data_IF_359237649782
#
_entry.id   IF_359237649782
#
_cell.length_a   1.000
_cell.length_b   1.000
_cell.length_c   1.000
_cell.angle_alpha   90.00
_cell.angle_beta   90.00
_cell.angle_gamma   90.00
#
_symmetry.space_group_name_H-M   'P 1'
#
loop_
_entity.id
_entity.type
_entity.pdbx_description
1 polymer ?
#
# COMPACT_ATOMS: atom_id res chain seq x y z
N UNK A 1 -30.66 50.70 51.21
CA UNK A 1 -31.10 49.87 50.04
C UNK A 1 -29.96 49.77 48.90
N UNK A 2 -28.82 49.66 49.04
CA UNK A 2 -27.78 49.68 47.97
C UNK A 2 -27.84 48.15 47.31
N UNK A 3 -27.72 48.36 46.12
CA UNK A 3 -28.35 47.21 44.83
C UNK A 3 -26.72 46.91 43.93
N UNK A 4 -26.00 46.21 44.46
CA UNK A 4 -24.66 45.46 43.81
C UNK A 4 -25.14 44.73 43.62
N UNK A 5 -24.90 44.91 42.04
CA UNK A 5 -25.04 44.42 41.06
C UNK A 5 -23.03 43.90 40.78
N UNK A 6 -23.87 42.28 40.63
CA UNK A 6 -22.57 41.65 40.51
C UNK A 6 -22.56 41.25 39.03
N UNK A 7 -21.31 41.83 38.48
CA UNK A 7 -21.42 41.74 37.22
C UNK A 7 -20.00 40.00 36.86
N UNK A 8 -20.69 39.48 36.34
CA UNK A 8 -20.34 37.96 36.18
C UNK A 8 -19.33 38.08 34.76
N UNK A 9 -17.81 38.24 35.19
CA UNK A 9 -17.35 38.34 33.73
C UNK A 9 -17.20 37.04 33.63
N UNK A 10 -17.92 36.45 32.66
CA UNK A 10 -17.36 35.46 31.41
C UNK A 10 -15.73 35.26 30.59
N UNK A 11 -15.07 34.87 31.66
CA UNK A 11 -13.77 34.50 31.00
C UNK A 11 -13.62 33.59 30.45
N UNK A 12 -14.40 33.90 29.36
CA UNK A 12 -14.10 32.76 28.13
C UNK A 12 -12.95 32.50 27.81
N UNK A 13 -11.79 31.94 28.26
CA UNK A 13 -10.26 31.35 27.87
C UNK A 13 -10.85 30.61 26.22
N UNK A 14 -10.88 31.55 25.50
CA UNK A 14 -10.23 30.88 23.96
C UNK A 14 -8.61 30.18 24.39
N UNK A 15 -9.08 29.10 24.64
CA UNK A 15 -7.16 27.78 24.42
C UNK A 15 -7.24 28.63 22.88
N UNK A 16 -6.63 29.14 22.44
CA UNK A 16 -6.21 29.50 21.25
C UNK A 16 -5.51 28.06 20.47
N UNK A 17 -6.37 27.56 19.82
CA UNK A 17 -5.51 26.28 19.23
C UNK A 17 -4.49 27.08 18.12
N UNK A 18 -3.33 26.48 18.47
CA UNK A 18 -2.67 27.10 16.44
C UNK A 18 -3.30 26.33 15.70
N UNK A 19 -3.42 27.72 15.04
CA UNK A 19 -4.02 27.40 13.66
C UNK A 19 -3.04 26.31 12.44
N UNK A 20 -3.92 25.56 12.32
CA UNK A 20 -3.08 24.05 11.78
C UNK A 20 -2.44 24.79 10.31
N UNK A 21 -1.08 24.59 9.95
CA UNK A 21 -0.29 25.52 8.89
C UNK A 21 -0.85 24.60 7.45
N UNK A 22 -1.28 25.45 6.89
CA UNK A 22 -1.67 24.71 5.29
C UNK A 22 -0.70 24.98 4.07
N UNK A 23 -0.17 24.43 3.42
CA UNK A 23 0.45 24.99 2.25
C UNK A 23 0.21 24.27 1.09
N UNK A 24 -0.19 25.18 0.26
CA UNK A 24 -1.24 24.72 -1.19
C UNK A 24 -0.27 25.54 -1.92
N UNK A 25 0.97 26.25 -2.08
CA UNK A 25 1.34 26.42 -2.97
C UNK A 25 2.44 26.08 -4.09
N UNK A 26 2.43 24.27 -4.18
CA UNK A 26 3.18 23.98 -4.51
C UNK A 26 1.95 23.68 -5.99
N UNK A 27 0.77 23.21 -5.51
CA UNK A 27 -0.37 23.65 -6.79
C UNK A 27 -0.02 24.48 -7.79
N UNK A 28 -0.27 25.80 -7.37
CA UNK A 28 0.41 26.70 -8.33
C UNK A 28 1.46 26.72 -8.95
N UNK A 29 2.53 26.23 -8.40
CA UNK A 29 3.79 26.03 -9.15
C UNK A 29 4.04 24.62 -9.88
N UNK A 30 3.17 24.27 -9.91
CA UNK A 30 2.96 22.77 -10.72
C UNK A 30 2.31 23.65 -12.26
N UNK A 31 1.15 23.95 -12.04
CA UNK A 31 0.16 24.71 -12.85
C UNK A 31 1.24 26.09 -13.94
N UNK A 32 2.19 26.73 -12.66
CA UNK A 32 3.46 27.13 -13.72
C UNK A 32 4.13 26.95 -14.68
N UNK A 33 4.71 25.64 -14.09
CA UNK A 33 5.33 24.45 -14.35
C UNK A 33 4.49 23.89 -16.26
N UNK A 34 3.66 22.84 -16.24
CA UNK A 34 2.76 22.71 -16.78
C UNK A 34 2.42 23.50 -18.18
N UNK A 35 1.92 24.67 -17.82
CA UNK A 35 1.78 25.59 -19.04
C UNK A 35 3.31 25.93 -19.39
N UNK A 36 4.36 26.40 -18.85
CA UNK A 36 5.44 26.40 -19.39
C UNK A 36 5.73 24.86 -20.51
N UNK A 37 5.66 23.94 -19.84
CA UNK A 37 6.19 22.68 -20.29
C UNK A 37 5.51 22.11 -21.77
N UNK A 38 3.69 22.34 -21.73
CA UNK A 38 3.24 22.13 -22.74
C UNK A 38 3.79 23.22 -24.35
N UNK A 39 4.35 24.26 -24.10
CA UNK A 39 4.71 25.07 -24.91
C UNK A 39 5.93 24.68 -25.91
N UNK A 40 6.78 23.94 -25.56
CA UNK A 40 7.95 23.21 -25.96
C UNK A 40 7.55 21.55 -25.86
N UNK A 41 8.04 20.97 -27.27
CA UNK A 41 9.13 19.80 -27.52
C UNK A 41 9.97 19.45 -27.04
N UNK A 42 11.36 20.16 -26.75
CA UNK A 42 12.60 19.68 -25.96
C UNK A 42 11.71 19.12 -24.63
N UNK A 43 12.70 18.23 -24.61
CA UNK A 43 12.30 17.52 -23.14
C UNK A 43 13.51 17.69 -22.34
N UNK A 44 14.56 18.23 -23.22
CA UNK A 44 16.17 19.16 -21.77
C UNK A 44 15.25 19.99 -21.45
N UNK A 45 14.69 20.80 -22.06
CA UNK A 45 14.06 22.16 -21.34
C UNK A 45 12.82 21.96 -20.66
N UNK A 46 12.02 21.05 -20.77
CA UNK A 46 10.82 20.17 -20.25
C UNK A 46 11.40 19.96 -18.87
N UNK A 47 12.78 19.56 -18.94
CA UNK A 47 12.81 18.83 -17.27
C UNK A 47 13.63 19.99 -16.44
N UNK A 48 14.03 20.96 -17.42
CA UNK A 48 14.39 22.20 -16.77
C UNK A 48 13.30 23.18 -16.26
N UNK A 49 12.22 23.54 -17.00
CA UNK A 49 10.94 23.71 -16.17
C UNK A 49 10.38 23.32 -15.25
N UNK A 50 10.59 21.81 -15.19
CA UNK A 50 9.49 21.20 -13.97
C UNK A 50 10.77 21.45 -12.66
N UNK A 51 11.88 21.19 -12.49
CA UNK A 51 12.68 21.59 -12.18
C UNK A 51 12.38 23.12 -11.39
N UNK A 52 12.89 23.92 -12.46
CA UNK A 52 12.85 25.37 -12.06
C UNK A 52 11.56 25.90 -11.45
N UNK A 53 10.36 26.01 -12.10
CA UNK A 53 9.13 26.18 -11.83
C UNK A 53 8.17 25.05 -10.90
N UNK A 54 8.62 24.26 -10.42
CA UNK A 54 7.71 23.14 -9.62
C UNK A 54 8.96 22.83 -8.11
N UNK A 55 9.97 22.30 -8.51
CA UNK A 55 10.51 20.87 -7.61
C UNK A 55 11.70 22.03 -6.91
N UNK A 56 12.16 23.03 -7.14
CA UNK A 56 12.77 23.93 -6.75
C UNK A 56 12.21 24.45 -5.63
N UNK A 57 10.99 25.04 -6.23
CA UNK A 57 10.56 26.31 -5.65
C UNK A 57 9.95 25.57 -4.49
N UNK A 58 9.20 23.95 -4.70
CA UNK A 58 8.78 23.17 -4.05
C UNK A 58 8.44 23.66 -2.33
N UNK A 59 7.63 23.07 -1.29
CA UNK A 59 7.83 23.00 0.05
C UNK A 59 8.61 22.19 0.75
N UNK A 60 9.00 21.83 1.81
CA UNK A 60 9.65 20.79 2.28
C UNK A 60 8.70 19.37 2.40
N UNK A 61 6.93 19.60 2.01
CA UNK A 61 6.39 18.76 2.03
C UNK A 61 6.57 18.19 0.64
N UNK A 62 6.32 18.90 -0.48
CA UNK A 62 6.71 18.18 -2.01
C UNK A 62 8.06 17.43 -1.98
N UNK A 63 8.93 17.71 -1.14
CA UNK A 63 10.35 16.90 -1.27
C UNK A 63 10.18 16.01 -0.57
N UNK A 64 9.54 15.99 0.89
CA UNK A 64 9.47 14.72 1.67
C UNK A 64 8.43 13.50 0.43
N UNK A 65 7.32 14.08 -0.50
CA UNK A 65 6.27 13.21 -0.74
C UNK A 65 7.28 12.71 -2.34
N UNK A 66 7.60 13.63 -2.58
CA UNK A 66 8.77 12.78 -3.80
C UNK A 66 9.78 11.46 -3.16
N UNK A 67 10.08 11.80 -2.22
CA UNK A 67 10.95 10.74 -1.88
C UNK A 67 10.13 9.54 -0.95
N UNK A 68 9.20 9.92 -0.75
CA UNK A 68 8.57 9.01 0.13
C UNK A 68 7.81 7.99 -1.09
N UNK A 69 7.27 8.49 -1.84
CA UNK A 69 7.31 7.91 -3.54
C UNK A 69 8.00 7.88 -4.82
N UNK A 70 8.89 7.82 -4.65
CA UNK A 70 9.81 7.63 -5.17
C UNK A 70 9.64 8.72 -6.36
N UNK A 71 8.54 9.80 -6.58
CA UNK A 71 9.26 10.54 -7.56
C UNK A 71 10.12 11.11 -8.10
N UNK A 72 10.13 11.56 -9.79
CA UNK A 72 11.65 12.07 -10.45
C UNK A 72 10.58 13.34 -10.85
N UNK A 73 11.82 14.38 -11.31
CA UNK A 73 11.75 15.06 -12.63
C UNK A 73 10.98 14.81 -13.68
N UNK A 74 11.67 13.44 -13.92
CA UNK A 74 11.27 12.62 -15.73
C UNK A 74 9.84 12.34 -15.52
N UNK A 75 9.59 11.61 -14.21
CA UNK A 75 7.96 11.56 -14.04
C UNK A 75 7.22 12.09 -14.49
N UNK A 76 7.31 13.49 -14.05
CA UNK A 76 6.45 14.46 -14.08
C UNK A 76 6.33 14.74 -15.60
N UNK A 77 7.40 15.17 -16.39
CA UNK A 77 7.45 15.47 -17.77
C UNK A 77 6.51 14.43 -18.50
N UNK A 78 7.07 13.25 -18.18
CA UNK A 78 6.44 12.03 -19.12
C UNK A 78 5.05 11.68 -18.39
N UNK A 79 4.83 12.86 -17.80
CA UNK A 79 3.04 11.97 -17.40
C UNK A 79 2.40 13.20 -17.87
N UNK A 80 2.99 14.40 -17.83
CA UNK A 80 2.72 15.89 -18.58
C UNK A 80 2.50 15.88 -20.36
N UNK A 81 2.95 14.81 -20.46
CA UNK A 81 3.04 14.31 -22.32
C UNK A 81 2.16 13.21 -22.57
N UNK A 82 2.21 12.34 -21.69
CA UNK A 82 1.14 11.18 -22.13
C UNK A 82 -0.49 11.33 -21.47
N UNK A 83 -0.75 12.42 -20.72
CA UNK A 83 -2.21 12.61 -20.39
C UNK A 83 -2.59 14.02 -19.98
N UNK A 84 -2.48 14.59 -21.34
CA UNK A 84 -2.71 15.83 -21.58
C UNK A 84 -4.39 16.05 -21.15
N UNK A 85 -5.61 15.44 -21.55
CA UNK A 85 -6.64 15.33 -21.56
C UNK A 85 -7.35 15.02 -19.77
N UNK A 86 -5.88 14.01 -19.12
CA UNK A 86 -6.57 14.39 -17.44
C UNK A 86 -6.08 15.68 -16.52
N UNK A 87 -4.77 15.87 -17.56
CA UNK A 87 -4.31 17.05 -16.52
C UNK A 87 -5.61 17.84 -16.91
N UNK A 88 -5.67 18.81 -18.25
CA UNK A 88 -7.15 19.41 -18.46
C UNK A 88 -8.16 19.14 -17.72
N UNK A 89 -8.79 18.47 -17.71
CA UNK A 89 -10.13 17.90 -16.58
C UNK A 89 -9.88 18.30 -15.25
N UNK A 90 -8.93 17.63 -14.69
CA UNK A 90 -8.48 18.20 -12.85
C UNK A 90 -8.05 19.25 -12.74
N UNK A 91 -7.39 19.88 -13.43
CA UNK A 91 -6.73 21.48 -12.98
C UNK A 91 -7.68 22.32 -12.34
N UNK A 92 -9.00 22.19 -12.41
CA UNK A 92 -10.04 23.14 -11.91
C UNK A 92 -10.29 22.60 -10.14
N UNK A 93 -10.31 21.14 -10.33
CA UNK A 93 -10.63 20.22 -8.88
C UNK A 93 -9.21 20.54 -8.01
N UNK A 94 -8.20 20.62 -8.46
CA UNK A 94 -6.59 20.62 -8.04
C UNK A 94 -6.17 22.01 -7.38
N UNK A 95 -6.99 23.10 -8.14
CA UNK A 95 -6.99 24.61 -8.06
C UNK A 95 -8.02 24.97 -6.87
N UNK A 96 -9.53 24.66 -6.72
CA UNK A 96 -10.19 24.18 -5.81
C UNK A 96 -10.28 24.52 -3.99
N UNK A 97 -8.54 23.40 -4.07
CA UNK A 97 -8.23 22.77 -2.89
C UNK A 97 -8.19 24.28 -2.13
N UNK A 98 -7.36 25.64 -2.45
CA UNK A 98 -7.35 26.74 -1.85
C UNK A 98 -8.76 26.86 -0.49
N UNK A 99 -9.91 26.61 -1.67
CA UNK A 99 -11.11 26.64 -0.89
C UNK A 99 -11.99 26.25 0.22
N UNK A 100 -11.26 24.78 0.07
CA UNK A 100 -11.34 23.66 1.20
C UNK A 100 -10.55 23.61 2.35
N UNK A 101 -9.38 25.03 2.61
CA UNK A 101 -8.77 24.54 3.39
C UNK A 101 -8.89 25.30 4.58
N UNK A 102 -10.50 25.84 4.71
CA UNK A 102 -11.37 26.47 6.16
C UNK A 102 -11.98 24.97 6.84
N UNK A 103 -12.65 24.51 5.93
CA UNK A 103 -13.38 22.78 5.58
C UNK A 103 -12.61 21.87 6.69
N UNK A 104 -11.21 21.95 5.75
CA UNK A 104 -10.40 21.17 6.44
C UNK A 104 -9.60 21.29 8.08
N UNK A 105 -9.26 22.48 8.41
CA UNK A 105 -9.40 23.18 9.82
C UNK A 105 -9.79 23.48 10.72
N UNK A 106 -11.76 23.18 9.99
CA UNK A 106 -12.83 23.04 10.99
C UNK A 106 -12.91 21.23 11.43
N UNK A 107 -12.42 20.05 10.53
CA UNK A 107 -12.36 19.08 10.51
C UNK A 107 -11.67 18.75 11.65
N UNK A 108 -10.28 19.14 11.03
CA UNK A 108 -9.31 19.56 12.44
C UNK A 108 -9.87 19.46 13.85
N UNK A 109 -10.36 20.66 13.89
CA UNK A 109 -10.76 21.08 15.27
C UNK A 109 -11.87 20.17 15.81
N UNK A 110 -12.79 19.70 14.83
CA UNK A 110 -13.64 18.19 15.41
C UNK A 110 -12.96 17.58 15.89
N UNK A 111 -11.99 16.62 15.17
CA UNK A 111 -10.62 15.74 15.74
C UNK A 111 -10.28 16.32 17.03
N UNK A 112 -9.89 17.44 17.54
CA UNK A 112 -9.24 17.85 18.10
C UNK A 112 -10.20 17.71 19.69
N UNK A 113 -11.63 18.13 19.09
CA UNK A 113 -12.71 17.79 20.28
C UNK A 113 -12.43 16.38 20.72
N UNK A 114 -12.57 15.59 19.88
CA UNK A 114 -12.78 13.75 19.40
C UNK A 114 -11.73 13.05 20.88
N UNK A 115 -10.28 13.61 20.38
CA UNK A 115 -8.92 13.55 20.95
C UNK A 115 -8.39 14.53 21.58
N UNK A 116 -8.42 15.58 22.39
CA UNK A 116 -8.20 16.05 23.29
C UNK A 116 -5.93 16.29 22.91
N UNK A 117 -5.74 15.07 22.91
CA UNK A 117 -4.52 15.37 22.94
C UNK A 117 -3.73 15.13 21.52
N UNK A 118 -4.73 15.79 20.20
CA UNK A 118 -4.23 15.72 19.48
C UNK A 118 -2.88 16.72 19.13
N UNK A 119 -1.69 15.99 18.37
CA UNK A 119 -0.36 17.04 18.45
C UNK A 119 -0.67 17.52 17.10
N UNK A 120 -0.10 18.77 16.88
CA UNK A 120 -0.20 19.20 15.31
C UNK A 120 0.48 18.95 14.59
N UNK A 121 0.06 18.99 13.18
CA UNK A 121 0.88 18.39 11.91
C UNK A 121 0.61 19.71 11.10
N UNK A 122 1.57 19.61 9.77
CA UNK A 122 1.26 20.18 9.07
C UNK A 122 1.08 20.14 7.55
N UNK A 123 0.12 20.33 6.93
CA UNK A 123 -0.79 19.59 5.80
C UNK A 123 0.14 20.31 4.78
N UNK A 124 0.09 19.54 3.77
CA UNK A 124 1.22 19.82 2.56
C UNK A 124 0.14 19.33 0.99
N UNK A 125 -0.55 20.26 0.21
CA UNK A 125 -1.26 19.86 -0.91
C UNK A 125 -0.27 20.00 -2.07
N UNK A 126 0.20 18.72 -2.99
CA UNK A 126 0.65 18.80 -3.60
C UNK A 126 0.34 18.41 -5.04
N UNK A 127 1.01 18.50 -6.18
CA UNK A 127 0.83 17.48 -7.25
C UNK A 127 1.60 16.42 -7.47
N UNK A 128 1.42 14.49 -7.58
CA UNK A 128 2.36 13.82 -7.05
C UNK A 128 2.30 13.46 -8.42
N UNK A 129 2.39 11.77 -8.70
CA UNK A 129 2.77 11.28 -9.90
C UNK A 129 1.97 10.24 -9.61
N UNK A 130 0.69 9.93 -9.62
CA UNK A 130 -0.52 8.60 -9.44
C UNK A 130 -0.26 7.45 -8.49
N UNK A 131 0.49 7.56 -8.05
CA UNK A 131 1.04 6.46 -6.69
C UNK A 131 0.25 6.28 -5.53
N UNK A 132 -0.24 7.89 -4.88
CA UNK A 132 -0.73 7.71 -4.21
C UNK A 132 -1.67 8.88 -3.75
N UNK A 133 -2.67 9.14 -3.08
CA UNK A 133 -3.57 9.95 -2.87
C UNK A 133 -2.78 11.01 -1.41
N UNK A 134 -2.37 10.33 -0.71
CA UNK A 134 -1.97 10.77 0.40
C UNK A 134 -0.87 9.61 0.94
N UNK A 135 -0.21 10.55 2.17
CA UNK A 135 0.70 9.61 3.21
C UNK A 135 1.78 10.70 4.04
N UNK A 136 2.10 10.01 5.02
CA UNK A 136 2.72 11.21 6.53
C UNK A 136 4.19 10.81 6.32
N UNK A 137 5.24 11.84 6.48
CA UNK A 137 6.27 11.59 6.94
C UNK A 137 6.46 12.56 8.41
N UNK A 138 6.68 11.86 9.57
CA UNK A 138 6.82 12.56 10.75
C UNK A 138 5.67 13.18 11.18
N UNK A 139 5.24 14.52 11.47
CA UNK A 139 4.36 15.62 11.24
C UNK A 139 3.56 16.30 10.28
N UNK A 140 4.13 15.84 8.94
CA UNK A 140 3.67 16.05 8.21
C UNK A 140 2.86 15.16 6.70
N UNK A 141 1.35 15.72 6.71
CA UNK A 141 0.34 15.17 5.93
C UNK A 141 0.73 15.83 4.66
N UNK A 142 0.80 14.47 3.75
CA UNK A 142 1.39 15.19 2.61
C UNK A 142 0.24 14.52 1.20
N UNK A 143 -0.56 14.99 0.61
CA UNK A 143 -1.30 15.04 -0.69
C UNK A 143 -1.04 15.12 -1.54
N UNK A 144 -1.10 14.24 -2.26
CA UNK A 144 -1.50 14.59 -3.61
C UNK A 144 -2.52 14.72 -4.46
N UNK A 145 -3.06 16.07 -4.73
CA UNK A 145 -3.98 16.49 -4.91
C UNK A 145 -5.06 16.24 -6.23
N UNK A 146 -4.41 15.59 -7.11
CA UNK A 146 -4.23 15.16 -8.39
C UNK A 146 -5.35 13.70 -8.38
N UNK A 147 -4.90 12.91 -7.10
CA UNK A 147 -5.80 12.17 -7.00
C UNK A 147 -6.95 12.26 -5.95
N UNK A 148 -6.49 13.22 -4.94
CA UNK A 148 -7.40 13.16 -3.78
C UNK A 148 -8.58 13.92 -4.23
N UNK A 149 -8.86 14.71 -5.17
CA UNK A 149 -10.02 15.85 -5.62
C UNK A 149 -10.41 15.03 -6.93
N UNK A 150 -9.85 13.81 -7.73
CA UNK A 150 -10.67 12.98 -8.59
C UNK A 150 -12.13 13.07 -8.64
N UNK A 151 -13.07 13.42 -9.21
CA UNK A 151 -14.64 12.93 -9.77
C UNK A 151 -14.81 12.06 -10.55
N UNK A 152 -16.03 11.56 -11.11
CA UNK A 152 -16.44 10.60 -11.65
C UNK A 152 -16.49 11.18 -13.15
N UNK A 153 -16.26 13.02 -13.44
CA UNK A 153 -16.29 13.05 -14.77
C UNK A 153 -14.81 13.48 -14.99
N UNK A 154 -13.91 13.29 -14.53
CA UNK A 154 -12.13 13.37 -15.28
C UNK A 154 -11.90 12.39 -16.11
N UNK A 155 -11.46 13.10 -16.86
CA UNK A 155 -11.17 12.19 -18.19
C UNK A 155 -10.16 11.39 -18.20
N UNK A 156 -10.39 10.12 -17.94
CA UNK A 156 -9.20 8.78 -17.78
C UNK A 156 -9.40 8.09 -18.73
N UNK A 157 -10.01 8.69 -20.60
CA UNK A 157 -9.45 7.67 -21.18
C UNK A 157 -7.83 7.60 -21.76
N UNK A 158 -7.06 7.91 -21.12
CA UNK A 158 -5.63 8.00 -21.02
C UNK A 158 -4.65 6.78 -20.58
N UNK A 159 -5.96 6.22 -19.70
CA UNK A 159 -4.66 5.18 -18.61
C UNK A 159 -5.48 4.22 -19.09
N UNK A 160 -4.72 3.15 -18.97
CA UNK A 160 -4.93 1.83 -19.83
C UNK A 160 -5.35 0.84 -18.55
N UNK A 161 -5.02 1.59 -16.76
CA UNK A 161 -4.99 0.71 -15.88
C UNK A 161 -6.09 1.45 -15.59
N UNK A 162 -7.63 1.01 -15.09
CA UNK A 162 -8.84 1.15 -14.58
C UNK A 162 -8.36 1.20 -13.12
N UNK A 163 -7.73 1.61 -12.44
CA UNK A 163 -7.73 1.70 -11.45
C UNK A 163 -8.27 3.48 -10.77
N UNK A 164 -7.76 4.02 -11.12
CA UNK A 164 -8.14 5.58 -11.06
C UNK A 164 -9.52 5.57 -11.02
N UNK A 165 -9.96 5.16 -12.25
CA UNK A 165 -11.59 5.34 -12.60
C UNK A 165 -12.48 4.43 -11.72
N UNK A 166 -12.02 3.23 -11.62
CA UNK A 166 -12.66 2.78 -9.69
C UNK A 166 -12.36 4.32 -8.17
N UNK A 167 -11.36 4.44 -8.16
CA UNK A 167 -11.07 5.61 -7.17
C UNK A 167 -12.69 6.36 -7.24
N UNK A 168 -12.10 7.12 -8.35
CA UNK A 168 -12.93 8.25 -8.84
C UNK A 168 -14.49 8.32 -8.73
N UNK A 169 -14.93 6.70 -8.77
CA UNK A 169 -15.94 6.26 -8.83
C UNK A 169 -17.01 6.65 -7.77
N UNK A 170 -16.34 6.99 -6.94
CA UNK A 170 -16.72 7.22 -5.22
C UNK A 170 -16.57 8.41 -4.99
N UNK A 171 -15.90 9.22 -5.52
CA UNK A 171 -14.95 10.81 -4.70
C UNK A 171 -16.00 11.30 -5.36
N UNK A 172 -16.83 12.45 -4.58
CA UNK A 172 -16.72 13.63 -4.88
C UNK A 172 -15.89 15.19 -4.54
N UNK A 173 -16.41 15.99 -4.57
CA UNK A 173 -15.32 17.23 -4.60
C UNK A 173 -14.79 17.77 -3.27
N UNK A 174 -15.79 16.90 -2.50
CA UNK A 174 -14.90 17.23 -1.12
C UNK A 174 -13.95 16.02 -0.18
N UNK A 175 -14.11 15.01 -1.24
CA UNK A 175 -13.26 13.96 -0.58
C UNK A 175 -12.05 14.28 -0.65
N UNK A 176 -11.30 15.06 -0.64
CA UNK A 176 -10.08 15.60 0.28
C UNK A 176 -10.19 15.93 1.13
N UNK A 177 -11.41 16.34 1.46
CA UNK A 177 -11.44 16.70 3.28
C UNK A 177 -11.28 15.32 4.54
N UNK A 178 -12.24 14.07 3.94
CA UNK A 178 -12.04 12.90 4.56
C UNK A 178 -10.17 12.45 4.60
N UNK A 179 -9.98 12.19 2.98
CA UNK A 179 -8.54 11.67 3.04
C UNK A 179 -7.29 12.76 3.55
N UNK A 180 -7.69 14.27 4.12
CA UNK A 180 -7.03 14.82 4.48
C UNK A 180 -7.28 14.22 6.23
N UNK A 181 -7.88 13.80 6.61
CA UNK A 181 -8.27 14.00 8.04
C UNK A 181 -7.29 12.16 8.60
N UNK A 182 -8.01 11.54 7.90
CA UNK A 182 -7.37 9.80 7.28
C UNK A 182 -6.02 10.08 7.86
N UNK A 183 -5.49 11.06 6.91
CA UNK A 183 -3.85 11.15 6.55
C UNK A 183 -3.48 11.77 7.94
N UNK A 184 -4.18 12.67 8.81
CA UNK A 184 -3.95 13.36 10.02
C UNK A 184 -3.58 12.25 10.97
N UNK A 185 -4.38 11.51 11.04
CA UNK A 185 -4.78 10.56 11.97
C UNK A 185 -3.92 9.73 12.30
N UNK A 186 -2.60 8.99 10.92
CA UNK A 186 -1.48 8.58 10.78
C UNK A 186 -0.51 9.38 11.58
N UNK A 187 -0.70 10.46 11.60
CA UNK A 187 0.72 11.59 12.38
C UNK A 187 0.20 11.04 13.39
N UNK A 188 -0.91 10.64 14.79
CA UNK A 188 -0.93 10.30 15.43
C UNK A 188 -0.81 9.17 16.10
N UNK A 189 -1.02 8.35 15.31
CA UNK A 189 -0.75 6.67 15.44
C UNK A 189 0.86 6.92 15.82
N UNK A 190 1.08 5.50 16.92
CA UNK A 190 2.55 5.61 17.27
C UNK A 190 3.63 5.00 16.28
N UNK A 191 4.00 5.75 15.58
CA UNK A 191 5.37 5.01 15.05
C UNK A 191 5.67 3.64 14.66
N UNK A 192 5.65 2.37 13.82
CA UNK A 192 5.56 1.21 14.63
C UNK A 192 5.77 0.23 13.21
N UNK A 193 6.74 -0.23 13.01
CA UNK A 193 6.66 -1.21 12.04
C UNK A 193 5.37 -2.58 11.79
N UNK A 194 4.91 -2.55 11.22
CA UNK A 194 3.62 -3.69 11.38
C UNK A 194 4.22 -5.33 10.78
N UNK A 195 3.99 -5.77 11.35
CA UNK A 195 4.66 -7.46 11.35
C UNK A 195 3.63 -8.40 10.33
N UNK A 196 2.37 -7.92 10.19
CA UNK A 196 1.21 -8.35 9.54
C UNK A 196 0.21 -7.88 9.34
N UNK A 197 -0.43 -8.49 8.65
CA UNK A 197 -1.75 -8.47 7.82
C UNK A 197 -2.62 -7.50 8.66
N UNK A 198 -2.53 -7.86 10.33
CA UNK A 198 -3.44 -7.70 11.00
C UNK A 198 -3.39 -6.25 11.94
N UNK A 199 -1.74 -5.88 11.66
CA UNK A 199 -1.35 -4.62 11.73
C UNK A 199 -1.85 -3.80 10.82
N UNK A 200 -1.25 -4.11 10.00
CA UNK A 200 -1.91 -2.89 8.75
C UNK A 200 -3.30 -2.82 8.63
N UNK A 201 -4.16 -3.60 8.56
CA UNK A 201 -5.58 -3.43 8.43
C UNK A 201 -6.42 -2.56 9.86
N UNK A 202 -5.75 -2.72 11.07
CA UNK A 202 -5.92 -1.83 12.30
C UNK A 202 -5.15 -0.52 11.95
N UNK A 203 -4.18 -0.16 11.20
CA UNK A 203 -3.86 1.26 11.20
C UNK A 203 -4.70 1.93 10.14
N UNK A 204 -4.62 1.16 8.83
CA UNK A 204 -5.44 1.94 8.36
C UNK A 204 -7.04 2.24 8.90
N UNK A 205 -7.41 0.68 8.92
CA UNK A 205 -9.15 0.63 9.45
C UNK A 205 -9.37 1.67 10.66
N UNK A 206 -8.45 2.12 11.31
CA UNK A 206 -8.81 2.84 12.38
C UNK A 206 -8.69 4.68 11.77
N UNK A 207 -7.41 4.55 10.85
CA UNK A 207 -8.05 5.88 10.29
C UNK A 207 -8.87 6.15 9.77
N UNK A 208 -9.57 5.70 8.87
CA UNK A 208 -11.06 5.55 8.40
C UNK A 208 -12.20 5.31 9.54
N UNK A 209 -11.86 5.04 10.51
CA UNK A 209 -13.56 4.90 11.03
C UNK A 209 -13.27 6.11 12.60
N UNK A 210 -12.15 6.62 12.50
CA UNK A 210 -11.85 7.72 13.61
C UNK A 210 -12.31 8.78 12.37
N UNK A 211 -11.87 9.37 10.87
CA UNK A 211 -12.23 10.17 9.96
C UNK A 211 -14.01 10.30 10.37
N UNK A 212 -14.69 8.78 10.14
CA UNK A 212 -16.16 8.56 9.87
C UNK A 212 -16.96 9.44 11.29
N UNK A 213 -15.94 9.22 12.39
CA UNK A 213 -16.50 10.01 13.64
C UNK A 213 -16.19 11.59 13.60
N UNK A 214 -15.61 12.34 12.69
CA UNK A 214 -14.94 13.00 13.03
C UNK A 214 -16.01 14.16 11.50
N UNK A 215 -16.47 13.49 10.74
CA UNK A 215 -17.02 13.99 9.56
C UNK A 215 -18.30 13.89 9.77
N UNK A 216 -19.20 13.20 10.77
CA UNK A 216 -20.22 12.54 11.58
C UNK A 216 -21.21 12.40 10.59
N UNK A 217 -20.93 11.53 9.26
CA UNK A 217 -21.64 10.53 8.56
C UNK A 217 -20.99 9.40 7.88
N UNK A 218 -21.40 8.69 7.87
CA UNK A 218 -20.98 7.43 7.43
C UNK A 218 -20.08 7.58 5.84
N UNK A 219 -19.24 7.26 5.70
CA UNK A 219 -17.54 7.01 4.82
C UNK A 219 -17.85 6.42 3.46
N UNK A 220 -18.17 6.75 2.26
CA UNK A 220 -18.66 5.98 1.10
C UNK A 220 -17.33 5.82 0.22
N UNK A 221 -16.82 4.53 0.47
CA UNK A 221 -15.22 4.26 -0.30
C UNK A 221 -16.15 2.96 -1.21
N UNK A 222 -15.34 2.46 -2.37
CA UNK A 222 -15.20 1.60 -2.79
C UNK A 222 -15.01 0.35 -1.87
N UNK A 223 -13.93 0.07 -1.31
CA UNK A 223 -13.61 -1.11 -0.43
C UNK A 223 -14.81 -1.18 0.96
N UNK A 224 -15.40 -0.07 1.52
CA UNK A 224 -16.37 -0.05 2.67
C UNK A 224 -17.65 -0.41 1.82
N UNK A 225 -18.07 -0.24 0.67
CA UNK A 225 -19.44 -0.16 0.22
C UNK A 225 -19.23 -2.15 0.01
N UNK A 226 -18.35 -2.52 -0.77
CA UNK A 226 -17.98 -4.16 -1.04
C UNK A 226 -17.70 -4.95 0.05
N UNK A 227 -17.20 -4.47 1.02
CA UNK A 227 -16.75 -4.67 2.39
C UNK A 227 -17.98 -5.44 2.90
N UNK A 228 -18.96 -4.23 3.16
CA UNK A 228 -20.26 -4.38 3.98
C UNK A 228 -21.33 -5.61 3.19
N UNK A 229 -21.68 -5.60 1.97
CA UNK A 229 -21.97 -6.52 1.00
C UNK A 229 -21.48 -8.14 1.25
N UNK A 230 -20.15 -7.81 1.55
CA UNK A 230 -19.48 -9.64 1.55
C UNK A 230 -18.87 -9.61 2.94
N UNK A 231 -19.22 -9.21 3.86
CA UNK A 231 -19.14 -8.80 5.17
C UNK A 231 -18.55 -10.36 5.71
N UNK A 232 -19.56 -11.25 5.52
CA UNK A 232 -19.19 -12.81 5.80
C UNK A 232 -18.10 -13.67 5.41
N UNK A 233 -18.05 -13.47 3.84
CA UNK A 233 -17.12 -14.16 3.26
C UNK A 233 -15.69 -13.63 3.97
N UNK A 234 -15.46 -12.33 4.18
CA UNK A 234 -13.97 -11.45 4.03
C UNK A 234 -13.83 -11.95 5.54
N UNK A 235 -14.79 -11.56 6.44
CA UNK A 235 -14.48 -11.82 7.95
C UNK A 235 -13.48 -13.30 8.24
N UNK A 236 -14.35 -14.26 7.36
CA UNK A 236 -14.21 -15.76 7.32
C UNK A 236 -12.51 -15.88 6.70
N UNK A 237 -12.68 -15.31 5.50
CA UNK A 237 -11.38 -15.51 4.97
C UNK A 237 -9.32 -14.50 5.97
N UNK A 238 -10.31 -13.19 6.66
CA UNK A 238 -9.59 -12.49 7.22
C UNK A 238 -9.16 -13.30 8.15
N UNK A 239 -9.78 -13.83 8.99
CA UNK A 239 -9.27 -14.76 10.67
C UNK A 239 -7.88 -16.04 10.33
N UNK A 240 -8.47 -16.64 8.79
CA UNK A 240 -7.36 -17.36 8.59
C UNK A 240 -6.28 -16.66 8.57
N UNK A 241 -5.93 -15.45 7.64
CA UNK A 241 -4.68 -14.77 6.85
C UNK A 241 -4.28 -13.80 7.52
N UNK A 242 -4.64 -13.10 8.88
CA UNK A 242 -4.48 -11.88 9.81
C UNK A 242 -3.27 -12.12 10.22
N UNK A 243 -2.32 -13.28 10.34
CA UNK A 243 -0.90 -13.23 10.69
C UNK A 243 0.08 -13.41 9.28
N UNK A 244 -0.33 -13.42 8.67
CA UNK A 244 0.17 -13.65 7.27
C UNK A 244 1.33 -11.75 7.17
N UNK A 245 2.28 -12.18 6.50
CA UNK A 245 3.45 -10.87 6.04
C UNK A 245 3.25 -10.57 4.95
N UNK A 246 2.84 -11.33 4.27
CA UNK A 246 2.12 -10.73 2.83
C UNK A 246 0.89 -9.96 2.94
N UNK A 247 1.04 -8.77 2.76
CA UNK A 247 -0.45 -7.94 2.99
C UNK A 247 -0.93 -8.07 1.06
N UNK A 248 -0.52 -7.74 -0.09
CA UNK A 248 -0.79 -7.92 -1.24
C UNK A 248 -2.49 -8.25 -1.09
N UNK A 249 -3.18 -9.27 -0.67
CA UNK A 249 -4.51 -9.78 -0.74
C UNK A 249 -4.90 -9.13 0.02
N UNK A 250 -4.79 -8.04 1.19
CA UNK A 250 -5.51 -7.73 1.67
C UNK A 250 -5.58 -6.28 1.46
N UNK A 251 -4.51 -5.21 1.39
CA UNK A 251 -4.16 -3.79 1.34
C UNK A 251 -3.47 -3.59 -0.16
N UNK A 252 -3.00 -1.98 -0.35
CA UNK A 252 -2.26 -1.78 -1.33
C UNK A 252 -2.69 -2.00 -2.96
N UNK A 253 -3.68 -2.98 -3.12
CA UNK A 253 -4.33 -3.71 -4.54
C UNK A 253 -4.89 -3.68 -4.93
N UNK A 254 -5.31 -1.90 -5.19
CA UNK A 254 -6.48 -1.56 -5.80
C UNK A 254 -6.51 -1.43 -7.80
N UNK A 255 -5.32 -1.80 -7.80
CA UNK A 255 -4.33 -1.99 -9.12
C UNK A 255 -4.93 -3.38 -9.98
N UNK A 256 -4.84 -3.78 -9.18
CA UNK A 256 -5.01 -5.83 -9.73
C UNK A 256 -6.12 -5.94 -9.16
N UNK A 257 -7.39 -5.93 -8.07
CA UNK A 257 -8.31 -6.47 -7.94
C UNK A 257 -9.45 -5.54 -7.60
N UNK A 258 -9.52 -4.56 -8.55
CA UNK A 258 -11.01 -3.52 -8.71
C UNK A 258 -11.88 -3.93 -7.51
N UNK A 259 -13.07 -4.05 -7.87
CA UNK A 259 -13.59 -3.69 -6.07
C UNK A 259 -13.50 -4.73 -5.03
N UNK A 260 -13.35 -5.77 -5.20
CA UNK A 260 -12.28 -6.60 -4.23
C UNK A 260 -11.30 -5.93 -3.48
N UNK A 261 -10.57 -4.67 -3.81
CA UNK A 261 -9.31 -4.25 -3.43
C UNK A 261 -9.05 -3.69 -2.14
N UNK A 262 -8.64 -3.78 -1.32
CA UNK A 262 -8.73 -2.62 -0.12
C UNK A 262 -9.17 -3.29 0.93
N UNK A 263 -10.04 -4.96 0.97
CA UNK A 263 -10.25 -5.38 2.22
C UNK A 263 -10.01 -5.56 3.62
N UNK A 264 -8.18 -4.95 3.77
CA UNK A 264 -8.09 -4.73 4.85
C UNK A 264 -8.50 -3.42 5.66
N UNK A 265 -8.33 -2.12 4.74
CA UNK A 265 -9.19 -1.11 5.58
C UNK A 265 -10.72 -1.48 6.01
N UNK A 266 -11.34 -2.13 5.11
CA UNK A 266 -12.68 -2.41 6.01
C UNK A 266 -13.18 -3.30 6.84
N UNK A 267 -12.25 -4.29 6.98
CA UNK A 267 -11.72 -5.16 8.25
C UNK A 267 -11.44 -4.28 9.53
N UNK A 268 -10.37 -3.59 9.60
CA UNK A 268 -9.52 -2.90 10.47
C UNK A 268 -10.89 -2.03 10.68
N UNK A 269 -11.61 -0.89 9.95
CA UNK A 269 -12.59 0.00 9.98
C UNK A 269 -13.50 -1.01 11.50
N UNK A 270 -13.85 -1.57 10.72
CA UNK A 270 -15.67 -2.55 11.45
C UNK A 270 -14.73 -3.41 12.68
N UNK A 271 -13.37 -3.40 13.19
CA UNK A 271 -13.25 -4.02 14.16
C UNK A 271 -13.13 -2.61 15.32
N UNK A 272 -12.51 -1.46 14.28
CA UNK A 272 -12.36 -0.33 15.26
C UNK A 272 -13.93 0.11 15.95
N UNK A 273 -14.81 -0.14 15.29
CA UNK A 273 -16.43 0.36 15.14
C UNK A 273 -16.76 -0.43 15.92
N UNK A 274 -16.94 -1.66 15.83
CA UNK A 274 -17.48 -2.59 17.09
C UNK A 274 -17.12 -2.65 18.14
N UNK A 275 -15.37 -1.96 18.36
CA UNK A 275 -15.01 -1.75 19.84
C UNK A 275 -15.67 -0.61 20.35
N UNK A 276 -15.43 0.08 19.27
CA UNK A 276 -16.21 1.82 19.87
C UNK A 276 -17.47 1.75 20.58
N UNK A 277 -18.16 0.92 19.78
CA UNK A 277 -19.99 0.87 19.93
C UNK A 277 -19.87 -0.24 21.50
N UNK A 278 -19.25 -1.15 21.06
CA UNK A 278 -19.31 -1.78 22.82
C UNK A 278 -18.86 -1.14 23.88
N UNK A 279 -18.01 -0.08 24.03
CA UNK A 279 -17.18 0.54 24.79
C UNK A 279 -18.28 1.45 25.05
N UNK A 280 -18.71 1.07 26.95
CA UNK A 280 -19.30 2.67 27.53
C UNK A 280 -18.56 3.63 27.79
N UNK A 281 -16.90 4.04 27.38
CA UNK A 281 -16.50 4.88 27.43
C UNK A 281 -16.19 5.57 26.08
N UNK A 282 -16.65 6.30 25.16
CA UNK A 282 -16.44 6.73 23.85
C UNK A 282 -15.34 7.39 23.80
N UNK A 283 -14.91 8.54 24.71
CA UNK A 283 -13.51 8.94 24.89
C UNK A 283 -12.23 8.42 24.73
N UNK A 284 -12.52 7.51 25.40
CA UNK A 284 -11.09 6.21 26.12
C UNK A 284 -11.57 5.73 24.86
N UNK A 285 -12.51 4.65 23.87
CA UNK A 285 -12.81 4.34 22.61
C UNK A 285 -11.62 4.40 21.96
N UNK A 286 -11.66 5.98 21.49
CA UNK A 286 -11.50 6.85 20.43
C UNK A 286 -9.97 7.04 20.60
N UNK A 287 -9.43 7.56 22.08
CA UNK A 287 -7.88 6.83 22.74
C UNK A 287 -7.13 5.42 22.68
N UNK A 288 -7.96 4.89 22.65
CA UNK A 288 -7.55 3.13 23.07
C UNK A 288 -7.40 2.92 21.39
N UNK A 289 -8.18 3.32 20.31
CA UNK A 289 -8.14 3.00 18.93
C UNK A 289 -6.69 3.74 18.99
N UNK A 290 -6.59 5.21 18.87
CA UNK A 290 -5.39 6.38 18.38
C UNK A 290 -4.12 5.89 18.79
N UNK A 291 -4.17 5.45 19.90
CA UNK A 291 -2.70 5.40 20.59
C UNK A 291 -2.72 3.76 20.51
N UNK A 292 -3.01 2.69 19.49
CA UNK A 292 -3.05 1.53 19.39
C UNK A 292 -1.70 1.09 19.68
N UNK A 293 -0.52 0.02 19.92
CA UNK A 293 0.76 -0.09 19.80
C UNK A 293 0.53 -1.31 18.70
N UNK A 294 0.51 -0.71 17.26
CA UNK A 294 0.14 -1.02 15.84
C UNK A 294 1.51 -1.91 15.63
N UNK A 295 2.91 -2.18 15.97
CA UNK A 295 3.82 -2.68 16.12
C UNK A 295 4.05 -3.94 16.87
N UNK A 296 3.06 -3.90 18.11
CA UNK A 296 3.20 -5.43 18.44
C UNK A 296 1.29 -6.09 18.47
N UNK A 297 2.04 -7.27 18.03
CA UNK A 297 1.34 -8.63 17.40
C UNK A 297 0.32 -8.63 19.14
N UNK A 298 0.75 -9.03 20.00
CA UNK A 298 -0.07 -9.13 21.46
C UNK A 298 -1.03 -8.06 21.56
N UNK A 299 -0.73 -6.44 21.34
CA UNK A 299 -1.68 -5.96 21.91
C UNK A 299 -2.87 -5.30 20.78
N UNK A 300 -2.19 -6.28 19.10
CA UNK A 300 -3.30 -6.04 18.77
C UNK A 300 -4.54 -7.34 18.72
N UNK A 301 -3.74 -8.65 18.75
CA UNK A 301 -4.50 -9.42 19.56
C UNK A 301 -5.27 -9.34 20.49
N UNK A 302 -5.21 -8.44 21.58
CA UNK A 302 -5.96 -8.39 22.96
C UNK A 302 -6.99 -7.18 22.54
N UNK A 303 -6.71 -6.42 21.42
CA UNK A 303 -7.31 -4.86 21.17
C UNK A 303 -8.81 -5.81 20.37
N UNK A 304 -7.86 -7.03 19.69
CA UNK A 304 -9.11 -7.74 18.40
C UNK A 304 -10.18 -8.52 19.02
N UNK A 305 -9.66 -9.32 20.64
CA UNK A 305 -10.60 -9.82 21.20
C UNK A 305 -11.38 -9.37 21.95
N UNK A 306 -10.80 -8.07 22.51
CA UNK A 306 -12.26 -6.98 23.34
C UNK A 306 -12.69 -6.50 22.46
N UNK A 307 -12.60 -5.90 20.99
CA UNK A 307 -13.80 -5.49 20.51
C UNK A 307 -14.97 -6.51 20.03
N UNK A 308 -14.64 -7.73 20.18
CA UNK A 308 -15.95 -8.72 20.14
C UNK A 308 -16.46 -9.08 18.78
N UNK A 309 -15.08 -8.74 17.44
CA UNK A 309 -15.41 -8.58 15.96
C UNK A 309 -15.74 -10.26 16.02
N UNK A 310 -14.92 -11.16 16.48
CA UNK A 310 -15.17 -12.61 16.49
C UNK A 310 -15.98 -13.23 18.35
N UNK A 311 -16.80 -13.56 17.69
CA UNK A 311 -17.85 -14.63 18.80
C UNK A 311 -17.09 -15.27 19.60
N UNK A 312 -15.68 -16.00 19.13
CA UNK A 312 -14.89 -16.44 20.43
C UNK A 312 -13.15 -16.01 19.81
N UNK A 313 -12.04 -16.13 21.33
CA UNK A 313 -10.84 -15.33 21.37
C UNK A 313 -10.37 -16.29 20.08
N UNK A 314 -9.32 -15.51 19.05
CA UNK A 314 -8.72 -15.93 18.79
C UNK A 314 -7.55 -16.67 18.89
N UNK A 315 -7.08 -17.76 18.59
CA UNK A 315 -6.19 -18.64 19.21
C UNK A 315 -4.84 -18.33 18.25
N UNK A 316 -3.45 -17.56 18.43
CA UNK A 316 -2.63 -17.10 17.27
C UNK A 316 -1.83 -18.15 16.93
N UNK A 317 -1.99 -19.43 17.52
CA UNK A 317 -0.76 -20.61 16.88
C UNK A 317 -1.40 -21.77 16.27
N UNK A 318 -2.53 -21.69 16.43
CA UNK A 318 -3.87 -22.11 15.72
C UNK A 318 -3.88 -21.67 14.75
N UNK A 319 -4.47 -20.43 14.63
CA UNK A 319 -4.50 -19.25 13.13
C UNK A 319 -3.51 -19.68 12.69
N UNK A 320 -1.94 -19.59 12.90
CA UNK A 320 -0.67 -19.55 11.97
C UNK A 320 -0.45 -20.53 11.46
N UNK A 321 -1.09 -22.05 12.44
CA UNK A 321 -0.66 -23.10 11.67
C UNK A 321 -1.37 -23.21 11.15
N UNK A 322 -2.63 -23.11 10.86
CA UNK A 322 -3.22 -23.46 9.74
C UNK A 322 -3.46 -22.94 8.55
N UNK A 323 -3.08 -21.45 8.83
CA UNK A 323 -2.37 -20.40 7.71
C UNK A 323 -1.63 -21.27 6.68
N UNK A 324 -0.41 -21.07 7.08
CA UNK A 324 0.92 -22.13 6.77
C UNK A 324 0.67 -23.65 5.93
N UNK A 325 -0.44 -24.42 6.72
CA UNK A 325 -0.96 -25.60 6.43
C UNK A 325 -1.98 -25.51 4.84
N UNK A 326 -2.31 -24.10 4.95
CA UNK A 326 -3.54 -23.49 3.55
C UNK A 326 -2.18 -22.73 2.30
N UNK A 327 -1.22 -22.56 3.23
CA UNK A 327 -0.43 -22.07 1.24
C UNK A 327 0.12 -22.89 0.49
N UNK A 328 0.56 -22.28 -0.87
CA UNK A 328 1.09 -23.46 -1.79
C UNK A 328 2.44 -23.54 -1.07
N UNK A 329 3.20 -25.06 -0.98
CA UNK A 329 4.42 -25.05 -1.15
C UNK A 329 5.12 -26.26 -2.29
N UNK A 330 6.31 -26.02 -2.64
CA UNK A 330 7.24 -27.23 -3.27
C UNK A 330 6.80 -28.78 -3.12
N UNK A 331 6.91 -29.17 -4.17
CA UNK A 331 5.88 -30.72 -3.97
C UNK A 331 7.55 -31.48 -4.21
N UNK A 332 7.75 -30.86 -5.47
CA UNK A 332 8.97 -31.41 -5.95
C UNK A 332 10.00 -30.43 -7.00
N UNK A 333 11.28 -30.74 -7.22
CA UNK A 333 12.12 -29.86 -8.28
C UNK A 333 12.75 -30.79 -8.32
N UNK A 334 13.08 -31.06 -9.84
CA UNK A 334 13.79 -31.57 -10.98
C UNK A 334 14.20 -31.65 -12.62
N UNK A 335 15.65 -32.37 -12.94
CA UNK A 335 15.78 -33.58 -12.82
C UNK A 335 16.80 -33.52 -11.40
N UNK A 336 17.28 -32.61 -11.77
CA UNK A 336 18.76 -32.13 -10.42
C UNK A 336 18.15 -32.06 -9.12
N UNK A 337 19.25 -31.99 -8.49
CA UNK A 337 18.91 -31.88 -6.42
C UNK A 337 20.00 -30.68 -5.81
N UNK A 338 19.38 -30.08 -4.58
CA UNK A 338 20.87 -29.35 -4.23
C UNK A 338 22.00 -30.63 -3.58
N UNK A 339 23.57 -30.74 -3.89
CA UNK A 339 24.58 -31.31 -3.19
C UNK A 339 24.53 -32.29 -4.49
N UNK A 340 23.77 -32.77 -6.10
CA UNK A 340 24.26 -33.46 -6.77
C UNK A 340 25.63 -33.20 -7.57
N UNK A 341 26.08 -34.33 -8.09
CA UNK A 341 26.93 -34.20 -8.85
C UNK A 341 27.03 -35.40 -9.96
N UNK A 342 28.09 -34.88 -11.10
CA UNK A 342 27.76 -35.46 -12.25
C UNK A 342 26.30 -35.58 -12.95
N UNK A 343 25.71 -34.12 -12.75
CA UNK A 343 24.63 -34.18 -13.02
C UNK A 343 24.65 -34.25 -15.02
N UNK A 344 24.22 -34.98 -15.92
CA UNK A 344 24.44 -35.13 -17.25
C UNK A 344 24.11 -33.76 -17.99
N UNK A 345 25.00 -33.33 -18.39
CA UNK A 345 24.85 -31.80 -19.04
C UNK A 345 24.01 -31.73 -20.45
N UNK A 346 23.02 -33.24 -20.76
CA UNK A 346 22.22 -32.99 -22.01
C UNK A 346 21.60 -32.83 -21.00
N UNK A 347 21.07 -32.55 -20.04
CA UNK A 347 19.63 -32.11 -19.65
C UNK A 347 18.79 -30.52 -19.97
N UNK A 348 18.02 -30.65 -20.56
CA UNK A 348 17.40 -29.15 -21.37
C UNK A 348 16.49 -28.86 -20.50
N UNK A 349 15.40 -29.54 -19.29
CA UNK A 349 14.47 -28.89 -18.99
C UNK A 349 14.53 -29.13 -17.38
N UNK A 350 14.19 -27.90 -16.25
CA UNK A 350 13.86 -28.38 -14.98
C UNK A 350 12.60 -27.65 -14.54
N UNK A 351 12.20 -28.50 -13.64
CA UNK A 351 10.71 -28.52 -13.15
C UNK A 351 10.68 -28.32 -11.94
N UNK A 352 9.80 -27.01 -11.66
CA UNK A 352 9.09 -27.35 -9.98
C UNK A 352 7.78 -27.80 -9.89
N UNK A 353 7.58 -28.58 -9.32
CA UNK A 353 6.09 -28.73 -8.92
C UNK A 353 5.58 -28.50 -6.90
N UNK A 354 4.51 -27.64 -7.63
CA UNK A 354 3.61 -26.64 -6.42
C UNK A 354 2.16 -27.62 -5.94
N UNK A 355 2.12 -27.45 -4.78
CA UNK A 355 0.94 -28.01 -4.20
C UNK A 355 -0.40 -27.65 -4.41
N UNK A 356 -0.12 -26.64 -5.02
CA UNK A 356 -1.64 -25.54 -6.08
C UNK A 356 -1.49 -24.92 -7.13
N UNK A 357 -2.38 -24.55 -7.79
CA UNK A 357 -2.12 -23.86 -9.34
C UNK A 357 -1.19 -22.42 -9.09
N UNK A 358 -0.24 -22.29 -9.78
CA UNK A 358 0.67 -21.20 -9.33
C UNK A 358 0.23 -19.78 -10.70
N UNK A 359 0.60 -18.73 -10.37
CA UNK A 359 0.58 -17.67 -11.70
C UNK A 359 1.41 -17.65 -12.36
N UNK A 360 1.70 -17.81 -13.92
CA UNK A 360 2.73 -18.46 -14.24
C UNK A 360 3.72 -17.13 -14.54
N UNK A 361 3.15 -15.91 -14.45
CA UNK A 361 3.37 -15.02 -14.32
C UNK A 361 4.42 -13.85 -13.49
N UNK A 362 4.28 -14.67 -12.37
CA UNK A 362 4.54 -14.60 -10.87
C UNK A 362 5.51 -15.51 -10.47
N UNK A 363 6.85 -15.46 -10.54
CA UNK A 363 7.66 -16.49 -10.07
C UNK A 363 9.34 -15.70 -10.18
N UNK A 364 9.86 -16.05 -8.99
CA UNK A 364 11.39 -15.71 -9.01
C UNK A 364 12.63 -16.71 -8.56
N UNK A 365 13.40 -16.58 -9.69
CA UNK A 365 14.53 -17.74 -9.62
C UNK A 365 15.93 -16.37 -9.29
N UNK A 366 16.47 -16.39 -8.42
CA UNK A 366 17.82 -15.56 -8.59
C UNK A 366 19.26 -16.59 -8.63
N UNK A 367 20.04 -15.24 -8.95
CA UNK A 367 21.55 -15.59 -8.48
C UNK A 367 21.89 -15.69 -7.58
N UNK A 368 22.83 -16.60 -6.98
CA UNK A 368 23.94 -16.59 -5.84
C UNK A 368 24.85 -15.39 -5.90
N UNK A 369 25.55 -14.98 -5.06
CA UNK A 369 26.51 -13.90 -4.98
C UNK A 369 27.71 -14.43 -5.83
N UNK A 370 27.72 -15.71 -6.36
CA UNK A 370 28.73 -16.28 -7.96
C UNK A 370 28.14 -15.53 -9.14
N UNK A 371 26.89 -15.10 -8.96
CA UNK A 371 26.52 -14.52 -10.43
C UNK A 371 25.87 -14.62 -11.54
N UNK A 372 25.60 -14.59 -12.53
CA UNK A 372 24.97 -15.20 -13.70
C UNK A 372 25.36 -16.25 -14.51
N UNK A 373 26.94 -16.73 -14.39
CA UNK A 373 27.68 -17.43 -15.10
C UNK A 373 27.03 -18.97 -14.11
N UNK A 374 26.77 -18.89 -13.06
CA UNK A 374 26.58 -20.09 -12.17
C UNK A 374 25.11 -20.31 -12.37
N UNK A 375 24.25 -19.31 -12.92
CA UNK A 375 23.19 -19.65 -13.17
C UNK A 375 22.80 -20.52 -14.09
N UNK A 376 22.11 -21.48 -14.25
CA UNK A 376 22.16 -22.36 -15.57
C UNK A 376 20.41 -22.50 -16.06
N UNK A 377 19.39 -21.66 -15.29
CA UNK A 377 18.20 -21.56 -15.86
C UNK A 377 17.37 -20.04 -17.12
N UNK A 378 17.24 -20.47 -17.52
CA UNK A 378 16.77 -19.32 -19.01
C UNK A 378 15.64 -18.96 -18.90
N UNK A 379 14.66 -19.45 -19.52
CA UNK A 379 13.25 -18.92 -19.80
C UNK A 379 12.33 -19.88 -19.09
N UNK A 380 10.81 -19.08 -18.84
CA UNK A 380 9.43 -20.48 -19.05
C UNK A 380 9.51 -21.11 -19.91
N UNK A 381 9.23 -22.09 -20.53
CA UNK A 381 8.72 -23.02 -21.58
C UNK A 381 7.21 -23.28 -21.31
N UNK A 382 6.57 -23.65 -20.38
CA UNK A 382 5.71 -24.11 -20.03
C UNK A 382 5.12 -24.16 -18.55
N UNK A 383 3.61 -23.85 -18.87
CA UNK A 383 3.14 -24.69 -17.12
C UNK A 383 2.85 -26.45 -17.70
N UNK A 384 2.59 -27.11 -16.61
CA UNK A 384 1.74 -28.59 -17.25
C UNK A 384 1.42 -28.97 -15.63
N UNK A 385 0.40 -29.74 -15.85
CA UNK A 385 -0.66 -30.17 -14.23
C UNK A 385 -1.56 -29.56 -13.95
N UNK A 386 -2.17 -29.11 -14.28
CA UNK A 386 -2.95 -27.79 -14.33
C UNK A 386 -2.24 -26.64 -13.77
N UNK A 387 -1.79 -25.58 -14.32
CA UNK A 387 -0.49 -24.63 -13.62
C UNK A 387 -0.19 -25.23 -12.03
N UNK A 388 0.17 -26.32 -12.39
CA UNK A 388 0.85 -26.67 -10.68
C UNK A 388 2.86 -26.49 -11.27
N UNK A 389 2.77 -27.11 -11.94
CA UNK A 389 4.28 -27.48 -12.62
C UNK A 389 4.79 -26.41 -12.99
N UNK A 390 5.59 -25.58 -13.58
CA UNK A 390 6.61 -24.77 -13.83
C UNK A 390 8.21 -25.47 -15.16
N UNK A 391 7.97 -25.26 -16.29
CA UNK A 391 8.77 -25.66 -16.97
C UNK A 391 10.08 -24.81 -17.13
N UNK A 392 11.42 -25.16 -16.98
CA UNK A 392 12.09 -23.75 -17.25
C UNK A 392 13.21 -24.76 -18.68
N UNK A 393 13.83 -23.46 -18.95
CA UNK A 393 14.40 -24.02 -19.64
C UNK A 393 16.11 -24.13 -18.92
N UNK A 394 16.94 -25.12 -19.64
CA UNK A 394 18.22 -25.01 -18.64
C UNK A 394 19.28 -25.33 -20.00
N UNK A 395 20.33 -24.46 -19.74
CA UNK A 395 21.71 -24.38 -20.30
C UNK A 395 22.87 -24.50 -19.24
N UNK A 396 23.51 -25.92 -19.41
CA UNK A 396 24.44 -26.29 -18.60
C UNK A 396 25.99 -27.38 -19.45
N UNK A 397 26.37 -27.13 -19.09
CA UNK A 397 28.26 -27.32 -19.70
C UNK A 397 28.60 -28.40 -18.80
N UNK A 398 29.27 -29.42 -19.30
CA UNK A 398 29.94 -30.43 -19.07
C UNK A 398 30.97 -29.51 -17.74
N UNK A 399 31.55 -30.38 -16.98
CA UNK A 399 32.66 -30.04 -15.62
C UNK A 399 32.52 -28.61 -15.34
N UNK A 400 30.84 -28.64 -15.18
CA UNK A 400 31.01 -26.89 -14.58
C UNK A 400 29.90 -26.80 -13.06
N UNK A 401 29.99 -25.87 -12.29
CA UNK A 401 28.94 -26.15 -11.23
C UNK A 401 28.07 -24.80 -11.45
N UNK A 402 26.68 -25.11 -10.66
CA UNK A 402 26.35 -24.48 -10.62
C UNK A 402 25.20 -24.43 -9.50
N UNK A 403 24.58 -22.92 -9.61
CA UNK A 403 24.17 -22.51 -8.51
C UNK A 403 22.61 -21.66 -8.44
N UNK A 404 21.73 -21.35 -7.63
CA UNK A 404 20.63 -20.37 -8.15
C UNK A 404 19.41 -21.04 -7.06
N UNK A 405 19.11 -19.96 -6.66
CA UNK A 405 17.96 -19.69 -5.61
C UNK A 405 16.55 -19.55 -6.29
N UNK A 406 15.51 -20.92 -5.91
CA UNK A 406 14.52 -20.89 -6.10
C UNK A 406 13.67 -19.58 -4.64
N UNK A 407 12.99 -18.73 -5.06
CA UNK A 407 12.81 -17.71 -3.78
C UNK A 407 11.06 -17.32 -3.76
N UNK A 408 10.90 -17.36 -2.36
CA UNK A 408 9.68 -17.35 -2.04
C UNK A 408 8.89 -15.92 -2.06
N UNK A 409 9.93 -14.50 -2.63
CA UNK A 409 9.40 -13.57 -2.97
C UNK A 409 8.14 -13.29 -4.05
N UNK A 410 8.10 -14.22 -5.03
CA UNK A 410 7.54 -13.98 -6.33
C UNK A 410 6.28 -14.75 -6.44
N UNK A 411 6.95 -16.28 -6.41
CA UNK A 411 5.80 -17.38 -6.92
C UNK A 411 4.67 -17.24 -5.56
N UNK A 412 3.43 -17.02 -6.86
CA UNK A 412 2.61 -17.16 -5.82
C UNK A 412 1.31 -17.92 -6.73
N UNK A 413 -0.01 -18.35 -6.44
CA UNK A 413 -1.21 -18.77 -6.99
C UNK A 413 -1.74 -17.26 -7.69
N UNK A 414 -2.58 -17.46 -8.67
CA UNK A 414 -3.57 -16.36 -9.20
C UNK A 414 -4.43 -15.55 -8.28
N UNK A 415 -4.29 -15.99 -6.87
CA UNK A 415 -5.04 -14.78 -5.92
C UNK A 415 -4.29 -14.67 -4.62
N UNK A 416 -2.78 -14.37 -5.31
CA UNK A 416 -1.54 -13.98 -4.78
C UNK A 416 -1.13 -14.37 -3.38
N UNK A 417 -1.63 -15.61 -3.08
CA UNK A 417 -0.85 -16.59 -1.69
C UNK A 417 0.48 -17.01 -2.30
N UNK A 418 1.57 -16.49 -1.52
CA UNK A 418 2.36 -16.92 -1.77
C UNK A 418 3.04 -18.15 -1.02
N UNK A 419 4.32 -18.62 -1.75
CA UNK A 419 4.51 -19.93 -1.16
C UNK A 419 4.65 -19.91 0.70
N UNK A 420 5.14 -20.99 0.93
CA UNK A 420 4.96 -21.39 2.57
C UNK A 420 6.48 -21.53 2.82
N UNK A 421 7.06 -22.07 1.57
CA UNK A 421 8.48 -22.68 1.55
C UNK A 421 9.26 -21.53 2.08
N UNK A 422 10.79 -21.38 2.78
CA UNK A 422 12.16 -20.95 2.86
C UNK A 422 12.62 -21.21 1.09
N UNK A 423 13.26 -19.60 0.80
CA UNK A 423 14.43 -19.49 -0.03
C UNK A 423 15.20 -20.93 -0.45
N UNK A 424 15.24 -21.67 -0.98
CA UNK A 424 15.89 -22.62 -1.66
C UNK A 424 17.04 -22.50 -2.55
N UNK A 425 18.28 -22.58 -1.95
CA UNK A 425 19.58 -22.66 -2.91
C UNK A 425 20.12 -23.91 -3.69
N UNK A 426 19.89 -23.97 -4.30
CA UNK A 426 19.74 -25.64 -5.30
C UNK A 426 22.12 -25.61 -5.79
N UNK A 427 22.63 -26.62 -5.47
CA UNK A 427 23.96 -26.45 -6.17
C UNK A 427 24.27 -27.77 -6.31
N UNK A 428 25.30 -27.89 -7.74
CA UNK A 428 24.69 -28.92 -8.39
C UNK A 428 26.26 -28.71 -9.37
N UNK A 429 26.89 -30.01 -9.83
CA UNK A 429 27.71 -30.16 -11.23
C UNK A 429 28.16 -30.83 -11.79
N UNK A 430 28.13 -30.63 -13.24
CA UNK A 430 28.16 -31.65 -14.25
C UNK A 430 28.81 -32.45 -14.30
N UNK A 431 28.90 -33.71 -14.84
CA UNK A 431 30.36 -34.57 -15.40
C UNK A 431 30.85 -33.96 -16.28
N UNK A 432 32.55 -34.26 -15.91
CA UNK A 432 33.61 -33.72 -16.91
C UNK A 432 33.02 -34.44 -18.19
N UNK A 433 33.94 -33.43 -19.30
CA UNK A 433 33.68 -34.07 -20.46
C UNK A 433 34.44 -35.16 -20.66
N UNK A 434 34.02 -36.14 -21.15
CA UNK A 434 34.87 -37.56 -21.39
C UNK A 434 35.70 -37.38 -22.75
N UNK A 435 36.58 -37.02 -22.61
CA UNK A 435 37.83 -36.52 -24.07
C UNK A 435 37.97 -38.16 -24.54
N UNK A 436 37.45 -39.00 -25.27
CA UNK A 436 37.64 -39.94 -26.79
C UNK A 436 39.19 -40.30 -26.34
N UNK A 437 39.82 -41.29 -25.17
CA UNK A 437 41.04 -41.67 -24.92
C UNK A 437 41.40 -42.76 -26.01
N UNK A 438 42.07 -42.15 -27.22
CA UNK A 438 42.78 -42.85 -28.32
C UNK A 438 43.33 -43.98 -27.81
N UNK A 439 42.83 -45.12 -28.73
CA UNK A 439 42.93 -46.60 -28.56
C UNK A 439 44.23 -46.41 -29.23
N UNK A 440 44.95 -46.96 -28.86
CA UNK A 440 46.84 -47.07 -29.35
C UNK A 440 46.91 -48.54 -29.83
#
# INVERSE_FOLDING_TARGET
MKKVILLLCLLLTSIGFSQVKIYTSDIDNYWEAYDSITKTHDFTKRLNLINKLYIDKGTKGLKAFMKARRYRDTLYVKHIEAYPEFWGSIRANTLSVKQKTEEIQQAIARLKALYPKLKPAELYFTIGGFRSAGTVDGNMVLVGSEIATGTPDINLSEFKNPWLKGVFSKQDSDHIIPLTIHEYIHTQQKKAEHKNVLGYALSEGSADFITELVMGKTLVTNYLTYGREHAATIKKSFRKEMFATSIERWLFNGSYLGAESDMGYYIGYEICKIYYNNSPDKAKAIKDIIELNYGSENSLLQFLNKSGFYDTPIDREQTVKACNESLPHIVSYGPFKNGDKNVDSGIKEFKITFSKPMDPDNFSLYYTSKGKDYFPLEKLLRMEDDNRTFVFAVNIWAGKSYEFIISNEEFSTPDRFKISDKNITIRFSTKPFDFPTDKK
#
